data_IF_353058293611
#
_entry.id   IF_353058293611
#
_cell.length_a   1.000
_cell.length_b   1.000
_cell.length_c   1.000
_cell.angle_alpha   90.00
_cell.angle_beta   90.00
_cell.angle_gamma   90.00
#
_symmetry.space_group_name_H-M   'P 1'
#
loop_
_entity.id
_entity.type
_entity.pdbx_description
1 polymer ?
#
# COMPACT_ATOMS: atom_id res chain seq x y z
N UNK A 1 -0.24 18.28 -17.21
CA UNK A 1 -1.46 17.25 -16.76
C UNK A 1 -1.45 17.03 -15.70
N UNK A 2 -2.75 17.02 -14.29
CA UNK A 2 -2.85 17.10 -13.10
C UNK A 2 -2.77 15.75 -13.10
N UNK A 3 -2.29 14.72 -12.52
CA UNK A 3 -2.12 13.33 -12.20
C UNK A 3 -3.32 13.31 -10.94
N UNK A 4 -4.81 13.44 -11.55
CA UNK A 4 -5.79 13.10 -10.41
C UNK A 4 -5.46 11.84 -10.03
N UNK A 5 -5.17 12.05 -8.97
CA UNK A 5 -5.22 10.30 -8.17
C UNK A 5 -6.59 9.59 -8.26
N UNK A 6 -6.46 8.24 -8.39
CA UNK A 6 -7.57 7.69 -8.37
C UNK A 6 -8.61 8.22 -6.99
N UNK A 7 -7.96 8.21 -5.70
CA UNK A 7 -8.38 8.86 -5.05
C UNK A 7 -9.50 9.83 -5.07
N UNK A 8 -8.65 10.89 -5.95
CA UNK A 8 -9.48 11.99 -6.37
C UNK A 8 -11.06 12.14 -7.13
N UNK A 9 -10.80 10.85 -7.81
CA UNK A 9 -11.84 10.34 -8.69
C UNK A 9 -13.43 9.66 -7.97
N UNK A 10 -12.39 9.07 -6.24
CA UNK A 10 -13.47 8.24 -6.10
C UNK A 10 -14.41 9.43 -5.00
N UNK A 11 -13.46 10.80 -4.56
CA UNK A 11 -14.64 11.76 -3.78
C UNK A 11 -15.57 12.36 -4.33
N UNK A 12 -15.36 12.43 -5.68
CA UNK A 12 -15.84 13.55 -6.69
C UNK A 12 -17.02 12.50 -7.43
N UNK A 13 -17.07 11.50 -7.90
CA UNK A 13 -18.26 10.39 -8.67
C UNK A 13 -18.09 9.16 -7.92
N UNK A 14 -18.94 8.64 -7.00
CA UNK A 14 -19.10 7.14 -6.72
C UNK A 14 -20.01 6.93 -7.94
N UNK A 15 -19.01 6.48 -8.86
CA UNK A 15 -19.42 5.69 -10.44
C UNK A 15 -19.16 4.26 -10.01
N UNK A 16 -20.51 3.78 -10.48
CA UNK A 16 -20.38 2.10 -10.48
C UNK A 16 -19.34 1.24 -10.99
N UNK A 17 -18.06 1.18 -11.08
CA UNK A 17 -17.38 0.81 -11.79
C UNK A 17 -17.59 -0.79 -12.39
N UNK A 18 -18.27 -1.03 -13.18
CA UNK A 18 -18.88 -2.63 -13.27
C UNK A 18 -20.25 -2.49 -13.16
N UNK A 19 -20.54 -3.69 -13.23
CA UNK A 19 -21.89 -4.18 -13.37
C UNK A 19 -22.58 -4.79 -11.57
N UNK A 20 -21.35 -5.06 -10.98
CA UNK A 20 -22.16 -5.53 -9.57
C UNK A 20 -21.45 -4.87 -8.82
N UNK A 21 -22.11 -4.13 -7.40
CA UNK A 21 -21.66 -4.12 -5.85
C UNK A 21 -20.28 -4.83 -5.58
N UNK A 22 -19.32 -3.80 -4.68
CA UNK A 22 -18.61 -5.04 -4.09
C UNK A 22 -18.76 -5.95 -3.03
N UNK A 23 -20.07 -5.56 -2.70
CA UNK A 23 -20.17 -6.07 -1.67
C UNK A 23 -21.06 -7.87 -1.85
N UNK A 24 -21.44 -7.00 -2.64
CA UNK A 24 -22.51 -8.69 -3.86
C UNK A 24 -21.55 -9.16 -4.36
N UNK A 25 -20.79 -8.67 -4.95
CA UNK A 25 -19.51 -9.38 -5.87
C UNK A 25 -18.99 -10.20 -4.29
N UNK A 26 -18.46 -9.69 -3.42
CA UNK A 26 -18.12 -10.54 -2.15
C UNK A 26 -18.64 -11.58 -1.81
N UNK A 27 -19.88 -11.46 -1.85
CA UNK A 27 -21.01 -12.64 -1.25
C UNK A 27 -21.17 -13.70 -2.09
N UNK A 28 -20.73 -13.57 -3.18
CA UNK A 28 -20.66 -14.68 -4.54
C UNK A 28 -19.64 -15.06 -4.41
N UNK A 29 -18.96 -15.21 -4.07
CA UNK A 29 -17.69 -15.79 -3.38
C UNK A 29 -17.97 -17.62 -2.93
N UNK A 30 -16.97 -18.33 -2.97
CA UNK A 30 -17.26 -19.64 -2.54
C UNK A 30 -16.33 -19.13 -1.23
N UNK A 31 -17.01 -19.73 -0.55
CA UNK A 31 -16.42 -19.88 1.19
C UNK A 31 -15.43 -21.24 1.65
N UNK A 32 -15.51 -22.43 0.68
CA UNK A 32 -15.26 -23.23 0.43
C UNK A 32 -14.40 -23.59 -0.81
N UNK A 33 -13.62 -22.42 -1.47
CA UNK A 33 -13.03 -22.49 -2.22
C UNK A 33 -11.30 -22.82 -1.97
N UNK A 34 -10.68 -24.12 -2.64
CA UNK A 34 -9.73 -25.07 -2.48
C UNK A 34 -8.69 -24.04 -3.17
N UNK A 35 -7.56 -23.32 -2.65
CA UNK A 35 -6.58 -23.23 -3.03
C UNK A 35 -5.46 -24.36 -4.02
N UNK A 36 -5.11 -23.65 -5.11
CA UNK A 36 -4.65 -24.14 -5.75
C UNK A 36 -3.18 -23.31 -6.15
N UNK A 37 -2.26 -24.06 -5.30
CA UNK A 37 -0.85 -23.79 -6.27
C UNK A 37 -0.53 -23.22 -7.93
N UNK A 38 -0.25 -21.76 -8.09
CA UNK A 38 0.40 -22.21 -9.29
C UNK A 38 1.14 -22.74 -9.76
N UNK A 39 1.34 -23.57 -11.22
CA UNK A 39 1.62 -24.50 -12.07
C UNK A 39 2.99 -23.89 -12.23
N UNK A 40 3.16 -22.24 -12.33
CA UNK A 40 4.16 -22.31 -12.93
C UNK A 40 4.60 -20.42 -11.85
N UNK A 41 5.68 -20.59 -11.58
CA UNK A 41 5.80 -19.28 -10.76
C UNK A 41 6.01 -18.19 -11.60
N UNK A 42 6.55 -18.21 -12.52
CA UNK A 42 6.39 -17.25 -13.36
C UNK A 42 4.98 -16.50 -14.39
N UNK A 43 4.69 -17.10 -13.80
CA UNK A 43 2.59 -17.23 -14.46
C UNK A 43 2.14 -15.42 -13.42
N UNK A 44 1.75 -14.56 -14.41
CA UNK A 44 1.49 -13.40 -14.07
C UNK A 44 0.25 -13.14 -12.93
N UNK A 45 0.59 -12.49 -12.22
CA UNK A 45 -0.76 -11.96 -10.90
C UNK A 45 -1.16 -10.71 -11.02
N UNK A 46 -0.66 -9.61 -11.62
CA UNK A 46 -1.09 -8.51 -11.68
C UNK A 46 -0.03 -7.58 -12.82
N UNK A 47 -1.15 -6.69 -13.09
CA UNK A 47 -0.41 -5.38 -14.08
C UNK A 47 -0.57 -4.41 -13.98
N UNK A 48 0.61 -3.55 -13.50
CA UNK A 48 0.54 -2.55 -12.86
C UNK A 48 1.23 -1.02 -14.42
N UNK A 49 0.84 -0.26 -14.67
CA UNK A 49 1.40 1.13 -15.21
C UNK A 49 2.11 1.94 -14.83
N UNK A 50 3.26 2.07 -15.38
CA UNK A 50 3.98 3.24 -15.19
C UNK A 50 3.50 4.57 -15.72
N UNK A 51 3.68 5.48 -15.24
CA UNK A 51 3.36 7.43 -15.17
C UNK A 51 3.20 7.99 -16.79
N UNK A 52 4.04 7.15 -17.48
CA UNK A 52 4.68 7.70 -18.93
C UNK A 52 5.18 8.89 -18.45
N UNK A 53 5.82 9.18 -17.91
CA UNK A 53 6.21 10.91 -18.15
C UNK A 53 7.49 11.19 -19.04
N UNK A 54 7.90 10.33 -19.76
CA UNK A 54 8.71 10.25 -20.85
C UNK A 54 8.56 10.02 -22.46
N UNK A 55 7.05 9.57 -22.16
CA UNK A 55 6.54 8.65 -23.14
C UNK A 55 5.21 8.52 -23.37
N UNK A 56 4.48 7.17 -23.73
CA UNK A 56 3.50 6.39 -23.19
C UNK A 56 3.74 5.71 -21.91
N UNK A 57 2.33 5.46 -21.35
CA UNK A 57 2.81 4.58 -20.03
C UNK A 57 2.27 3.21 -20.75
N UNK A 58 3.93 2.65 -20.14
CA UNK A 58 4.20 0.68 -20.36
C UNK A 58 3.32 -0.35 -19.11
N UNK A 59 2.75 -1.30 -19.64
CA UNK A 59 2.64 -2.07 -18.54
C UNK A 59 3.21 -2.95 -17.84
N UNK A 60 3.98 -3.12 -16.68
CA UNK A 60 4.37 -3.78 -15.69
C UNK A 60 4.15 -5.04 -15.67
N UNK A 61 4.48 -6.24 -16.18
CA UNK A 61 3.33 -7.41 -15.59
C UNK A 61 4.25 -8.08 -14.14
N UNK A 62 3.88 -8.58 -13.15
CA UNK A 62 3.85 -8.94 -11.75
C UNK A 62 3.90 -10.54 -12.17
N UNK A 63 4.91 -11.11 -11.52
CA UNK A 63 4.68 -12.69 -11.57
C UNK A 63 4.28 -13.54 -9.78
N UNK A 64 3.87 -14.67 -10.14
CA UNK A 64 4.44 -14.99 -8.46
C UNK A 64 5.80 -15.09 -7.84
N UNK A 65 7.01 -15.71 -8.11
CA UNK A 65 8.44 -15.54 -7.88
C UNK A 65 9.05 -14.00 -7.32
N UNK A 66 8.46 -12.87 -8.29
CA UNK A 66 8.86 -11.92 -7.99
C UNK A 66 8.56 -10.89 -6.87
N UNK A 67 7.03 -11.05 -6.84
CA UNK A 67 6.18 -10.45 -5.82
C UNK A 67 6.59 -11.70 -4.36
N UNK A 68 6.95 -12.95 -4.66
CA UNK A 68 7.26 -13.78 -3.38
C UNK A 68 8.29 -12.92 -2.90
N UNK A 69 9.65 -12.65 -4.08
CA UNK A 69 10.95 -12.41 -3.64
C UNK A 69 11.10 -11.03 -3.19
N UNK A 70 10.35 -10.46 -3.76
CA UNK A 70 10.32 -8.87 -3.44
C UNK A 70 9.44 -8.68 -1.66
N UNK A 71 8.71 -9.67 -1.42
CA UNK A 71 7.72 -9.72 -0.37
C UNK A 71 8.40 -9.92 0.78
N UNK A 72 9.41 -11.78 0.72
CA UNK A 72 10.30 -12.10 1.80
C UNK A 72 11.58 -11.35 2.20
N UNK A 73 11.70 -10.98 1.02
CA UNK A 73 13.28 -10.18 1.04
C UNK A 73 12.58 -8.58 1.94
N UNK A 74 11.56 -7.80 1.81
CA UNK A 74 11.51 -6.26 2.62
C UNK A 74 11.55 -6.96 3.62
N UNK A 75 10.57 -8.64 4.43
CA UNK A 75 10.75 -8.35 5.85
C UNK A 75 12.00 -8.71 6.45
N UNK A 76 13.08 -9.37 5.52
CA UNK A 76 14.26 -9.54 6.13
C UNK A 76 15.03 -7.99 5.84
N UNK A 77 14.97 -7.60 4.98
CA UNK A 77 15.80 -6.14 4.75
C UNK A 77 15.47 -5.14 5.83
N UNK A 78 14.31 -5.20 6.13
CA UNK A 78 13.99 -4.30 7.08
C UNK A 78 13.83 -4.81 8.54
N UNK A 79 13.97 -5.83 8.67
CA UNK A 79 13.71 -6.77 9.97
C UNK A 79 12.37 -6.79 10.68
N UNK A 80 11.05 -7.09 9.77
CA UNK A 80 10.05 -7.24 10.23
C UNK A 80 9.20 -8.11 10.86
N UNK A 81 8.92 -7.98 12.26
CA UNK A 81 8.43 -9.17 13.28
C UNK A 81 7.25 -9.64 12.86
N UNK A 82 6.81 -10.73 13.15
CA UNK A 82 5.44 -11.52 13.07
C UNK A 82 4.62 -10.39 13.31
N UNK A 83 3.19 -10.60 13.24
CA UNK A 83 2.08 -9.51 13.61
C UNK A 83 2.03 -8.34 13.97
N UNK A 84 2.87 -7.58 13.39
CA UNK A 84 3.34 -6.16 13.20
C UNK A 84 1.98 -5.38 12.69
N UNK A 85 2.35 -4.14 12.94
CA UNK A 85 0.77 -3.12 12.72
C UNK A 85 0.95 -2.35 11.55
N UNK A 86 1.19 -2.49 10.86
CA UNK A 86 1.24 -1.62 9.42
C UNK A 86 0.31 -0.67 9.13
N UNK A 87 0.30 1.01 8.80
CA UNK A 87 -0.34 1.93 8.39
C UNK A 87 0.06 2.17 6.60
N UNK A 88 -0.73 1.98 6.26
CA UNK A 88 -0.61 1.92 4.64
C UNK A 88 -1.03 3.04 4.16
N UNK A 89 0.24 4.13 3.85
CA UNK A 89 0.32 5.16 3.11
C UNK A 89 0.27 5.30 2.08
N UNK A 90 1.26 4.35 1.04
CA UNK A 90 1.29 3.98 -0.57
C UNK A 90 0.24 3.77 -1.05
N UNK A 91 -0.36 3.91 -2.09
CA UNK A 91 -1.38 3.74 -2.78
C UNK A 91 -1.23 2.13 -3.54
N UNK A 92 -2.68 1.48 -2.89
CA UNK A 92 -2.36 -0.16 -3.15
C UNK A 92 -1.78 -0.30 -4.73
N UNK A 93 -2.70 0.38 -5.73
CA UNK A 93 -2.26 0.54 -7.09
C UNK A 93 -1.03 0.94 -7.24
N UNK A 94 -0.21 1.51 -6.87
CA UNK A 94 1.48 2.14 -7.11
C UNK A 94 2.14 0.62 -6.55
N UNK A 95 3.09 0.55 -7.79
CA UNK A 95 3.44 -0.91 -7.86
C UNK A 95 3.28 -2.06 -6.38
N UNK A 96 1.63 -2.57 -7.16
CA UNK A 96 1.01 -3.16 -6.37
C UNK A 96 1.62 -2.82 -4.52
N UNK A 97 1.48 -1.46 -4.03
CA UNK A 97 1.57 -1.32 -2.66
C UNK A 97 3.07 -1.71 -2.46
N UNK A 98 3.96 -1.62 -3.09
CA UNK A 98 5.20 -2.01 -2.56
C UNK A 98 5.49 -3.14 -2.44
N UNK A 99 4.71 -4.20 -2.77
CA UNK A 99 4.43 -5.69 -2.10
C UNK A 99 3.97 -6.40 -0.52
N UNK A 100 3.75 -4.79 -0.46
CA UNK A 100 3.28 -5.04 1.41
C UNK A 100 2.06 -5.58 1.80
N UNK A 101 1.26 -5.58 0.61
CA UNK A 101 -0.20 -6.80 0.68
C UNK A 101 0.53 -8.41 0.84
N UNK A 102 1.30 -8.46 0.16
CA UNK A 102 2.09 -9.71 0.03
C UNK A 102 2.77 -10.36 1.68
N UNK A 103 3.95 -9.39 1.44
CA UNK A 103 4.44 -8.94 2.58
C UNK A 103 3.70 -9.25 3.97
N UNK A 104 2.69 -8.69 4.07
CA UNK A 104 1.55 -8.74 5.74
C UNK A 104 0.91 -10.11 5.47
N UNK A 105 0.88 -10.57 4.55
CA UNK A 105 -0.22 -11.80 4.61
C UNK A 105 1.11 -12.53 5.24
N UNK A 106 2.35 -12.92 4.71
CA UNK A 106 3.24 -14.20 4.73
C UNK A 106 3.84 -13.85 6.41
N UNK A 107 3.55 -12.74 7.12
CA UNK A 107 3.92 -12.07 8.74
C UNK A 107 2.55 -12.41 9.26
N UNK A 108 1.39 -12.42 8.78
CA UNK A 108 0.72 -12.31 9.48
C UNK A 108 0.28 -11.13 10.00
N UNK A 109 0.75 -9.91 9.15
CA UNK A 109 0.41 -8.34 9.87
C UNK A 109 -0.86 -7.86 9.65
N UNK A 110 -1.33 -7.06 10.61
CA UNK A 110 -2.59 -6.45 10.85
C UNK A 110 -2.01 -4.99 9.93
N UNK A 111 -3.04 -5.08 8.20
CA UNK A 111 -3.34 -4.06 7.59
C UNK A 111 -4.11 -2.72 7.90
N UNK A 112 -4.02 -1.93 8.48
CA UNK A 112 -4.41 -0.59 8.65
C UNK A 112 -4.53 0.37 7.21
N UNK A 113 -5.78 0.64 7.02
CA UNK A 113 -5.79 1.67 5.35
C UNK A 113 -5.92 3.12 6.12
N UNK A 114 -5.72 3.86 5.05
CA UNK A 114 -5.52 5.21 4.90
C UNK A 114 -6.24 5.69 3.86
N UNK A 115 -7.45 6.52 3.70
CA UNK A 115 -8.18 6.61 2.50
C UNK A 115 -7.32 8.28 1.64
N UNK A 116 -7.04 9.07 2.72
CA UNK A 116 -6.19 10.37 1.97
C UNK A 116 -5.02 10.51 3.48
N UNK A 117 -4.38 10.89 2.42
CA UNK A 117 -3.11 11.62 3.51
C UNK A 117 -3.34 13.01 4.56
N UNK A 118 -3.98 12.46 5.67
CA UNK A 118 -4.17 13.85 6.68
C UNK A 118 -3.21 13.51 8.12
N UNK A 119 -2.21 14.06 8.08
CA UNK A 119 -1.10 13.77 8.94
C UNK A 119 -1.66 13.98 10.29
N UNK A 120 -2.91 14.24 10.97
CA UNK A 120 -3.37 14.10 12.43
C UNK A 120 -4.01 12.71 12.58
N UNK A 121 -5.00 12.29 11.40
CA UNK A 121 -5.33 11.84 11.07
C UNK A 121 -4.35 10.05 11.15
N UNK A 122 -3.00 10.54 10.71
CA UNK A 122 -1.86 9.45 10.83
C UNK A 122 -1.58 9.19 12.06
N UNK A 123 -1.37 11.21 12.87
CA UNK A 123 -0.69 10.35 14.05
C UNK A 123 -2.06 9.63 15.60
N UNK A 124 -3.08 9.72 14.92
CA UNK A 124 -4.20 8.99 15.43
C UNK A 124 -4.68 7.69 15.67
N UNK A 125 -4.30 7.12 13.88
CA UNK A 125 -3.97 6.16 13.61
C UNK A 125 -3.26 5.06 14.37
N UNK A 126 -1.85 5.45 14.25
CA UNK A 126 -0.42 5.23 14.88
C UNK A 126 -0.65 5.11 16.62
N UNK A 127 -1.40 6.28 16.88
CA UNK A 127 -1.61 5.82 18.75
C UNK A 127 -2.47 4.47 18.74
N UNK A 128 -3.88 4.78 18.01
CA UNK A 128 -5.29 4.07 18.10
C UNK A 128 -5.19 2.79 17.70
N UNK A 129 -4.11 2.26 16.51
CA UNK A 129 -3.66 0.97 16.38
C UNK A 129 -2.15 -0.11 16.77
N UNK A 130 -2.01 1.19 17.67
CA UNK A 130 -0.39 0.26 17.84
C UNK A 130 0.27 -0.17 16.69
N UNK A 131 0.26 1.08 15.76
CA UNK A 131 0.79 1.03 14.52
C UNK A 131 2.91 0.95 15.18
N UNK A 132 3.69 0.17 13.78
CA UNK A 132 4.83 0.23 14.30
C UNK A 132 5.94 0.21 12.82
N UNK A 133 4.79 0.12 11.68
CA UNK A 133 5.69 0.25 10.48
C UNK A 133 4.43 1.11 9.66
N UNK A 134 5.18 1.89 8.59
CA UNK A 134 4.40 2.66 8.03
C UNK A 134 5.36 2.37 6.35
N UNK A 135 5.15 2.73 5.69
CA UNK A 135 5.86 2.75 4.27
C UNK A 135 5.26 4.70 3.49
N UNK A 136 6.07 5.25 3.15
CA UNK A 136 5.80 6.45 2.60
C UNK A 136 6.65 7.49 1.63
N UNK A 137 5.88 8.13 0.83
CA UNK A 137 6.44 8.77 -0.03
C UNK A 137 7.37 10.58 0.68
N UNK A 138 8.09 10.64 0.56
CA UNK A 138 9.36 11.34 1.02
C UNK A 138 8.64 12.48 1.28
N UNK A 139 7.26 12.74 0.70
CA UNK A 139 6.29 14.12 1.05
C UNK A 139 5.33 14.15 2.20
N UNK A 140 5.22 12.31 2.06
CA UNK A 140 4.31 12.12 3.29
C UNK A 140 5.37 12.18 4.67
N UNK A 141 6.50 11.99 4.46
CA UNK A 141 7.16 11.76 5.55
C UNK A 141 7.80 13.37 6.20
N UNK A 142 8.02 14.45 5.17
CA UNK A 142 7.80 15.66 5.15
C UNK A 142 6.81 16.11 6.18
N UNK A 143 5.71 16.14 5.17
CA UNK A 143 4.35 16.62 6.19
C UNK A 143 4.67 16.17 7.87
N UNK A 144 4.37 14.89 7.71
CA UNK A 144 4.93 14.46 9.41
C UNK A 144 5.83 15.17 10.18
N UNK A 145 7.20 15.22 9.80
CA UNK A 145 8.40 16.08 10.55
C UNK A 145 8.01 17.42 10.75
N UNK A 146 7.18 18.24 9.49
CA UNK A 146 6.83 19.35 9.76
C UNK A 146 5.62 20.31 10.61
N UNK A 147 4.83 19.02 10.87
CA UNK A 147 3.33 19.03 11.23
C UNK A 147 3.86 20.01 12.31
N UNK A 148 2.49 20.81 12.39
CA UNK A 148 2.26 21.88 13.78
C UNK A 148 1.69 20.82 15.18
N UNK A 149 2.05 21.56 15.56
CA UNK A 149 1.75 21.34 17.20
C UNK A 149 0.64 20.63 17.63
N UNK A 150 -0.49 20.80 17.42
CA UNK A 150 -1.96 20.75 17.71
C UNK A 150 -2.30 19.41 16.30
N UNK A 151 -1.08 19.05 15.56
CA UNK A 151 -1.77 18.09 14.68
C UNK A 151 -1.12 16.89 14.83
N UNK A 152 0.18 17.22 16.08
CA UNK A 152 1.00 16.30 16.12
C UNK A 152 0.47 15.09 17.43
N UNK A 153 0.68 14.12 17.81
CA UNK A 153 0.83 13.35 18.76
C UNK A 153 1.29 12.55 19.30
N UNK A 154 1.93 12.54 20.74
CA UNK A 154 3.30 12.08 21.72
C UNK A 154 2.87 10.61 21.34
N UNK A 155 4.23 10.36 20.57
CA UNK A 155 4.14 8.80 20.41
C UNK A 155 4.58 8.04 21.33
N UNK A 156 3.86 6.89 21.91
CA UNK A 156 4.32 6.34 22.95
C UNK A 156 5.12 4.95 23.03
N UNK A 157 5.20 5.13 21.41
CA UNK A 157 6.59 3.61 21.32
C UNK A 157 7.49 4.05 19.97
N UNK A 158 8.73 3.48 19.27
CA UNK A 158 9.29 3.71 18.31
C UNK A 158 7.95 2.89 17.10
N UNK A 159 8.15 3.84 15.85
CA UNK A 159 7.56 3.83 14.47
C UNK A 159 8.71 3.37 13.81
N UNK A 160 8.92 2.55 12.83
CA UNK A 160 9.67 2.64 11.85
C UNK A 160 8.93 2.91 10.07
N UNK A 161 9.80 4.03 9.76
CA UNK A 161 9.34 4.30 8.34
C UNK A 161 10.01 4.16 7.35
N UNK A 162 9.22 4.03 6.60
CA UNK A 162 10.48 3.60 5.30
C UNK A 162 9.82 4.26 3.72
N UNK A 163 11.16 4.84 3.45
CA UNK A 163 10.47 5.88 2.10
C UNK A 163 11.67 5.37 0.78
N UNK A 164 11.42 5.91 -0.48
CA UNK A 164 12.39 5.63 -1.23
C UNK A 164 13.46 6.97 -1.29
N UNK A 165 14.16 6.70 -1.80
CA UNK A 165 15.76 7.70 -1.69
C UNK A 165 15.51 8.24 -3.60
N UNK A 166 14.78 7.95 -4.10
CA UNK A 166 14.38 9.29 -5.44
C UNK A 166 14.42 10.35 -5.14
N UNK A 167 15.43 11.35 -5.03
CA UNK A 167 15.57 12.53 -4.92
C UNK A 167 15.35 12.44 -7.08
N UNK A 168 14.31 13.43 -6.85
CA UNK A 168 14.24 13.84 -8.59
C UNK A 168 15.51 14.84 -8.78
N UNK A 169 16.35 14.11 -9.67
CA UNK A 169 17.11 15.01 -10.62
C UNK A 169 16.34 15.16 -11.66
N UNK A 170 16.53 16.84 -11.18
CA UNK A 170 16.10 17.93 -12.03
C UNK A 170 17.75 18.54 -13.02
#
# INVERSE_FOLDING_TARGET
PRLLSSAASDVYKRQNIGSLEYEEFLNSGDENFKWKMPKDEWQAIALGYTSGTTGNPKGVVYHHRGSYLMATGSAVAWNMPNQLNFLYTVPMFHCNGWCYPWTMSMIHGRVICLRNIDVKKIFELIDKYEVTHFGGAPIVLNMLANAPENQQKELKRKVYAVSYTHLRAH
#
